data_IF_169115539709
#
_entry.id   IF_169115539709
#
_cell.length_a   1.000
_cell.length_b   1.000
_cell.length_c   1.000
_cell.angle_alpha   90.00
_cell.angle_beta   90.00
_cell.angle_gamma   90.00
#
_symmetry.space_group_name_H-M   'P 1'
#
loop_
_entity.id
_entity.type
_entity.pdbx_description
1 polymer ?
#
# COMPACT_ATOMS: atom_id res chain seq x y z
N UNK A 1 2.67 3.52 3.40
CA UNK A 1 1.68 3.91 4.17
C UNK A 1 3.11 5.10 4.90
N UNK A 2 3.82 5.14 6.03
CA UNK A 2 5.00 5.73 6.37
C UNK A 2 5.17 6.64 5.87
N UNK A 3 5.87 6.53 4.57
CA UNK A 3 6.06 7.89 3.20
C UNK A 3 5.32 8.93 3.24
N UNK A 4 4.21 8.41 3.16
CA UNK A 4 2.84 9.24 2.67
C UNK A 4 2.41 9.60 3.92
N UNK A 5 2.47 9.35 5.39
CA UNK A 5 2.04 9.73 6.88
C UNK A 5 3.34 11.24 6.80
N UNK A 6 4.42 10.75 6.73
CA UNK A 6 5.31 11.71 6.96
C UNK A 6 5.71 13.07 5.96
N UNK A 7 5.07 12.79 5.13
CA UNK A 7 4.56 14.00 3.89
C UNK A 7 3.33 14.80 4.10
N UNK A 8 2.62 14.36 5.49
CA UNK A 8 1.23 15.38 5.65
C UNK A 8 0.16 14.48 5.49
N UNK A 9 -0.18 13.29 5.16
CA UNK A 9 -1.21 12.50 5.11
C UNK A 9 -2.21 12.33 6.50
N UNK A 10 -3.33 12.29 6.65
CA UNK A 10 -3.94 11.81 7.50
C UNK A 10 -4.18 9.99 7.30
N UNK A 11 -4.29 9.87 6.35
CA UNK A 11 -5.04 8.95 5.85
C UNK A 11 -4.59 8.36 4.29
N UNK A 12 -4.16 6.56 4.21
CA UNK A 12 -3.29 6.34 3.21
C UNK A 12 -4.35 5.22 2.82
N UNK A 13 -4.94 5.62 1.40
CA UNK A 13 -5.90 4.02 0.57
C UNK A 13 -5.23 3.37 0.00
N UNK A 14 -5.40 2.03 -0.06
CA UNK A 14 -4.63 0.77 -1.08
C UNK A 14 -6.03 0.19 -1.96
N UNK A 15 -5.93 0.50 -2.80
CA UNK A 15 -6.41 -0.08 -4.25
C UNK A 15 -6.08 -1.39 -4.60
N UNK A 16 -4.78 -1.19 -5.39
CA UNK A 16 -4.13 -2.53 -6.05
C UNK A 16 -3.47 -3.57 -5.13
N UNK A 17 -2.94 -2.98 -4.16
CA UNK A 17 -2.20 -3.96 -3.14
C UNK A 17 -3.08 -5.05 -2.65
N UNK A 18 -4.37 -4.85 -2.34
CA UNK A 18 -5.65 -5.96 -1.50
C UNK A 18 -6.12 -5.81 -3.34
N UNK A 19 -6.25 -5.52 -4.32
CA UNK A 19 -6.94 -6.37 -5.36
C UNK A 19 -6.00 -7.86 -5.73
N UNK A 20 -4.66 -7.36 -5.22
CA UNK A 20 -4.01 -8.69 -5.76
C UNK A 20 -3.96 -9.55 -4.47
N UNK A 21 -3.85 -9.21 -3.23
CA UNK A 21 -4.01 -9.96 -2.34
C UNK A 21 -5.10 -10.78 -1.94
N UNK A 22 -6.32 -9.87 -2.33
CA UNK A 22 -7.33 -11.03 -2.63
C UNK A 22 -7.51 -12.08 -3.83
N UNK A 23 -6.99 -11.75 -4.90
CA UNK A 23 -6.33 -12.56 -5.93
C UNK A 23 -6.14 -12.34 -7.53
N UNK A 24 -6.19 -10.72 -7.06
CA UNK A 24 -5.89 -10.03 -8.80
C UNK A 24 -4.35 -10.81 -9.30
N UNK A 25 -4.69 -11.03 -10.73
CA UNK A 25 -3.20 -11.33 -11.20
C UNK A 25 -2.79 -10.65 -12.01
N UNK A 26 -3.41 -9.48 -12.03
CA UNK A 26 -2.64 -8.14 -12.81
C UNK A 26 -2.50 -8.27 -14.33
N UNK A 27 -3.52 -8.67 -14.74
CA UNK A 27 -3.76 -9.46 -16.29
C UNK A 27 -4.08 -8.30 -17.50
N UNK A 28 -4.32 -6.70 -16.99
CA UNK A 28 -4.88 -5.70 -16.85
C UNK A 28 -5.78 -5.75 -18.39
N UNK A 29 -6.73 -6.77 -18.16
CA UNK A 29 -7.90 -6.81 -19.24
C UNK A 29 -9.33 -6.11 -18.53
N UNK A 30 -9.28 -5.72 -17.33
CA UNK A 30 -10.24 -5.00 -16.29
C UNK A 30 -11.55 -4.42 -17.00
N UNK A 31 -11.07 -3.84 -18.01
CA UNK A 31 -12.12 -2.95 -18.92
C UNK A 31 -13.21 -3.72 -20.23
N UNK A 32 -12.97 -4.95 -19.91
CA UNK A 32 -12.98 -5.96 -20.85
C UNK A 32 -14.39 -7.17 -20.20
N UNK A 33 -14.38 -6.86 -18.98
CA UNK A 33 -15.24 -6.96 -17.80
C UNK A 33 -15.16 -8.59 -17.94
N UNK A 34 -14.08 -9.50 -18.70
CA UNK A 34 -13.84 -10.72 -18.90
C UNK A 34 -12.52 -11.37 -17.86
N UNK A 35 -12.24 -10.57 -16.37
CA UNK A 35 -11.56 -10.90 -15.27
C UNK A 35 -11.21 -11.99 -15.41
N UNK A 36 -10.17 -12.79 -15.16
CA UNK A 36 -10.33 -14.60 -14.95
C UNK A 36 -10.28 -15.24 -13.96
N UNK A 37 -10.10 -14.47 -12.98
CA UNK A 37 -10.26 -14.78 -11.52
C UNK A 37 -11.69 -13.90 -10.21
N UNK A 38 -12.49 -14.08 -11.54
CA UNK A 38 -13.49 -13.25 -10.86
C UNK A 38 -13.60 -11.91 -10.10
N UNK A 39 -12.42 -10.97 -9.98
CA UNK A 39 -12.36 -9.38 -9.43
C UNK A 39 -13.04 -8.38 -9.95
N UNK A 40 -12.70 -8.11 -11.48
CA UNK A 40 -13.35 -7.07 -11.86
C UNK A 40 -14.27 -7.53 -13.45
N UNK A 41 -15.14 -8.39 -12.62
CA UNK A 41 -16.22 -8.52 -13.75
C UNK A 41 -17.34 -8.43 -13.11
N UNK A 42 -18.58 -8.49 -14.22
CA UNK A 42 -20.46 -8.58 -13.71
C UNK A 42 -20.68 -10.11 -14.50
N UNK A 43 -19.84 -10.87 -14.99
CA UNK A 43 -20.51 -12.31 -15.68
C UNK A 43 -20.43 -12.92 -14.49
N UNK A 44 -21.90 -13.40 -13.91
CA UNK A 44 -22.12 -14.66 -13.19
C UNK A 44 -21.21 -15.52 -13.06
N UNK A 45 -20.52 -16.39 -14.06
CA UNK A 45 -19.80 -17.25 -14.03
C UNK A 45 -18.66 -17.03 -13.69
N UNK A 46 -17.86 -15.75 -14.23
CA UNK A 46 -16.44 -15.26 -13.75
C UNK A 46 -16.47 -14.89 -12.29
N UNK A 47 -17.62 -14.57 -11.42
CA UNK A 47 -17.68 -13.88 -10.16
C UNK A 47 -17.72 -15.36 -9.34
N UNK A 48 -18.07 -16.46 -9.78
CA UNK A 48 -18.06 -17.98 -8.73
C UNK A 48 -16.12 -18.07 -9.11
N UNK A 49 -15.49 -17.63 -9.42
CA UNK A 49 -14.60 -17.92 -9.56
C UNK A 49 -13.38 -17.70 -8.05
N UNK A 50 -14.02 -16.12 -7.96
CA UNK A 50 -13.17 -15.57 -6.66
C UNK A 50 -14.35 -16.04 -5.46
N UNK A 51 -13.17 -16.80 -5.03
CA UNK A 51 -13.92 -17.51 -3.18
C UNK A 51 -13.87 -16.31 -2.34
N UNK A 52 -14.55 -15.55 -1.76
CA UNK A 52 -15.06 -14.39 -0.88
C UNK A 52 -14.50 -14.45 0.47
N UNK A 53 -14.71 -15.66 0.80
CA UNK A 53 -14.15 -15.97 2.21
C UNK A 53 -12.92 -15.74 2.53
N UNK A 54 -11.87 -16.74 1.52
CA UNK A 54 -10.65 -16.74 1.02
C UNK A 54 -10.08 -15.46 0.76
N UNK A 55 -10.70 -14.58 -0.32
CA UNK A 55 -10.22 -13.29 -0.18
C UNK A 55 -10.30 -12.14 0.69
N UNK A 56 -11.38 -12.58 1.61
CA UNK A 56 -11.11 -11.50 2.38
C UNK A 56 -10.32 -11.60 4.08
N UNK A 57 -10.43 -12.94 3.86
CA UNK A 57 -9.00 -13.39 5.04
C UNK A 57 -7.77 -13.35 4.64
N UNK A 58 -7.42 -13.06 3.45
CA UNK A 58 -6.05 -12.57 2.52
C UNK A 58 -5.70 -10.74 2.22
N UNK A 59 -7.30 -10.41 2.38
CA UNK A 59 -7.13 -8.67 2.03
C UNK A 59 -6.53 -8.39 3.79
N UNK A 60 -7.53 -8.99 4.85
CA UNK A 60 -7.28 -8.81 6.16
C UNK A 60 -5.94 -8.98 6.99
N UNK A 61 -5.11 -10.33 6.30
CA UNK A 61 -3.45 -10.53 6.47
C UNK A 61 -2.94 -9.35 6.25
N UNK A 62 -3.02 -9.00 4.75
CA UNK A 62 -2.57 -7.81 3.99
C UNK A 62 -2.52 -6.31 4.86
N UNK A 63 -3.65 -6.05 4.87
CA UNK A 63 -3.82 -5.04 5.88
C UNK A 63 -3.22 -5.13 7.46
N UNK A 64 -2.93 -6.29 8.39
CA UNK A 64 -2.44 -6.55 9.72
C UNK A 64 -1.16 -6.40 9.29
N UNK A 65 -0.69 -7.53 7.88
CA UNK A 65 0.86 -6.96 7.69
C UNK A 65 1.35 -5.46 7.31
N UNK A 66 0.83 -4.67 6.46
CA UNK A 66 1.09 -3.14 6.41
C UNK A 66 0.84 -2.49 7.63
N UNK A 67 0.15 -2.41 8.53
CA UNK A 67 -0.19 -1.80 9.79
C UNK A 67 1.20 -2.31 10.86
N UNK A 68 1.55 -3.50 11.30
CA UNK A 68 3.44 -3.77 11.63
C UNK A 68 4.14 -3.46 11.22
N UNK A 69 4.34 -3.34 9.64
CA UNK A 69 5.49 -2.87 9.11
C UNK A 69 5.45 -1.37 9.25
N UNK A 70 3.94 -0.36 9.48
CA UNK A 70 4.17 0.91 9.31
C UNK A 70 4.47 1.59 10.86
N UNK A 71 3.79 0.41 12.09
CA UNK A 71 4.68 0.14 13.46
C UNK A 71 5.95 -0.06 13.59
N UNK A 72 6.71 -0.77 13.21
CA UNK A 72 7.97 -1.12 12.96
C UNK A 72 8.72 0.16 12.91
N UNK A 73 8.41 0.84 11.30
CA UNK A 73 9.00 2.03 10.92
C UNK A 73 8.88 3.15 12.03
N UNK A 74 8.16 3.56 12.57
CA UNK A 74 7.70 4.40 13.69
C UNK A 74 8.50 4.39 14.47
N UNK A 75 8.43 2.99 15.30
CA UNK A 75 9.50 2.52 16.48
C UNK A 75 10.69 3.03 15.79
N UNK A 76 11.26 2.45 14.55
CA UNK A 76 12.87 3.15 14.01
C UNK A 76 13.08 4.42 13.88
N UNK A 77 12.07 5.11 13.43
CA UNK A 77 11.98 6.85 13.36
C UNK A 77 11.88 7.47 14.87
N UNK A 78 11.74 6.56 16.26
CA UNK A 78 11.99 7.23 17.57
C UNK A 78 10.75 7.59 17.69
N UNK A 79 9.21 7.31 17.17
CA UNK A 79 7.94 7.38 17.58
C UNK A 79 7.50 6.17 17.92
N UNK A 80 6.20 7.15 19.02
CA UNK A 80 5.37 5.76 19.38
C UNK A 80 3.77 5.65 19.28
N UNK A 81 3.50 7.04 18.39
CA UNK A 81 2.23 6.92 17.29
C UNK A 81 3.00 7.29 16.06
N UNK A 82 1.99 6.57 15.20
CA UNK A 82 2.01 6.79 13.34
C UNK A 82 1.67 8.06 12.98
N UNK A 83 1.08 8.97 13.80
CA UNK A 83 0.78 9.80 13.65
C UNK A 83 2.24 11.19 13.89
N UNK A 84 3.15 10.77 14.52
CA UNK A 84 4.09 11.70 14.55
C UNK A 84 5.19 11.63 13.48
N UNK A 85 4.71 10.63 12.30
CA UNK A 85 5.60 10.65 11.41
C UNK A 85 6.19 12.27 10.62
N UNK A 86 7.02 12.85 10.16
CA UNK A 86 7.65 13.74 10.21
C UNK A 86 8.14 14.12 8.61
N UNK A 87 8.55 15.42 8.06
CA UNK A 87 9.48 15.13 6.95
C UNK A 87 11.02 15.03 7.50
N UNK A 88 11.14 15.20 9.01
CA UNK A 88 12.94 14.61 9.80
C UNK A 88 12.98 13.18 9.76
N UNK A 89 11.39 12.52 8.95
CA UNK A 89 11.80 10.76 9.04
C UNK A 89 11.99 10.62 7.63
N UNK A 90 12.06 11.86 6.16
CA UNK A 90 12.39 11.07 5.04
C UNK A 90 14.25 11.62 4.88
N UNK A 91 14.65 11.16 4.01
CA UNK A 91 15.82 11.50 3.25
C UNK A 91 15.71 11.15 1.92
N UNK A 92 16.55 11.98 1.11
CA UNK A 92 16.64 12.11 -0.43
C UNK A 92 17.75 11.30 -0.59
N UNK A 93 18.11 10.24 -1.60
CA UNK A 93 18.83 9.00 -2.21
C UNK A 93 19.38 9.56 -3.28
N UNK A 94 19.35 10.48 -3.98
CA UNK A 94 20.14 11.79 -4.53
C UNK A 94 20.15 13.49 -4.29
N UNK A 95 21.10 14.03 -5.36
CA UNK A 95 21.42 15.27 -4.77
C UNK A 95 20.30 16.27 -5.31
N UNK A 96 20.00 15.84 -6.50
CA UNK A 96 18.75 16.54 -7.26
C UNK A 96 17.43 16.12 -6.32
N UNK A 97 17.17 15.08 -5.59
CA UNK A 97 16.01 15.27 -4.82
C UNK A 97 16.39 15.87 -3.66
N UNK A 98 17.31 15.92 -3.26
CA UNK A 98 17.68 17.01 -1.85
C UNK A 98 17.34 18.44 -2.58
N UNK A 99 17.94 18.59 -3.49
CA UNK A 99 17.99 20.00 -3.98
C UNK A 99 16.35 20.30 -4.00
N UNK A 100 15.32 19.54 -4.97
CA UNK A 100 14.54 19.75 -5.06
C UNK A 100 13.18 20.06 -4.15
N UNK A 101 13.41 18.97 -3.17
CA UNK A 101 12.65 18.53 -2.01
C UNK A 101 12.94 19.07 -0.37
N UNK A 102 13.86 19.96 -0.53
CA UNK A 102 14.53 19.96 1.11
C UNK A 102 14.87 19.55 1.91
N UNK A 103 15.09 17.90 1.53
CA UNK A 103 14.98 17.03 2.28
C UNK A 103 16.56 16.49 2.76
N UNK A 104 17.06 15.99 3.90
CA UNK A 104 18.49 15.67 4.25
C UNK A 104 18.87 14.43 3.19
N UNK A 105 19.99 14.53 2.76
CA UNK A 105 20.95 13.68 2.10
C UNK A 105 21.17 12.42 2.97
N UNK A 106 21.05 11.46 2.48
CA UNK A 106 20.88 9.99 3.06
C UNK A 106 22.69 9.77 3.86
N UNK A 107 23.57 10.09 3.41
CA UNK A 107 24.94 9.86 3.89
C UNK A 107 25.31 11.54 4.39
N UNK A 108 24.38 12.34 4.91
CA UNK A 108 25.31 13.49 5.80
C UNK A 108 23.93 14.03 7.34
#
# INVERSE_FOLDING_TARGET
>A
VAKAMAMGADAVYIGTGAMIAMGCRACRMCYTGKCPVGVATQDPELRKRLDVDIGARKVANYIKAMTEETKMLAQLAGHDDIRQFNPDDLRALDTNTAAITGLKLINK
#
